data_IF_090873087901
#
_entry.id   IF_090873087901
#
_cell.length_a   1.000
_cell.length_b   1.000
_cell.length_c   1.000
_cell.angle_alpha   90.00
_cell.angle_beta   90.00
_cell.angle_gamma   90.00
#
_symmetry.space_group_name_H-M   'P 1'
#
loop_
_entity.id
_entity.type
_entity.pdbx_description
1 polymer ?
#
# COMPACT_ATOMS: atom_id res chain seq x y z
N UNK A 1 -14.86 10.36 -13.19
CA UNK A 1 -13.80 9.61 -13.61
C UNK A 1 -13.88 8.62 -12.20
N UNK A 2 -13.83 7.14 -12.20
CA UNK A 2 -13.90 5.82 -11.24
C UNK A 2 -13.09 6.01 -10.72
N UNK A 3 -12.91 5.74 -9.43
CA UNK A 3 -11.24 5.51 -8.09
C UNK A 3 -10.48 4.05 -9.19
N UNK A 4 -11.21 3.27 -9.29
CA UNK A 4 -11.10 1.74 -9.90
C UNK A 4 -10.39 2.15 -11.28
N UNK A 5 -10.38 2.74 -12.15
CA UNK A 5 -9.70 3.52 -13.22
C UNK A 5 -9.03 4.29 -13.50
N UNK A 6 -8.07 5.23 -11.85
CA UNK A 6 -7.40 5.92 -11.68
C UNK A 6 -6.48 4.63 -10.91
N UNK A 7 -7.05 3.96 -10.41
CA UNK A 7 -5.74 2.95 -9.38
C UNK A 7 -5.16 1.93 -10.62
N UNK A 8 -6.20 1.20 -11.99
CA UNK A 8 -5.68 0.76 -12.64
C UNK A 8 -5.13 0.81 -13.25
N UNK A 9 -4.42 2.70 -13.81
CA UNK A 9 -3.50 2.95 -14.38
C UNK A 9 -1.80 3.76 -13.72
N UNK A 10 -1.94 3.77 -12.64
CA UNK A 10 -1.18 4.11 -11.52
C UNK A 10 0.68 2.88 -11.98
N UNK A 11 1.37 3.39 -12.51
CA UNK A 11 2.97 2.70 -12.25
C UNK A 11 3.41 2.65 -10.92
N UNK A 12 3.67 1.71 -10.63
CA UNK A 12 4.46 1.35 -8.89
C UNK A 12 5.38 2.81 -9.00
N UNK A 13 4.76 3.29 -7.37
CA UNK A 13 5.75 4.32 -7.13
C UNK A 13 4.66 5.73 -7.39
N UNK A 14 3.79 5.67 -8.03
CA UNK A 14 2.91 7.33 -8.06
C UNK A 14 1.72 6.50 -6.99
N UNK A 15 1.41 5.09 -6.30
CA UNK A 15 0.47 5.46 -5.66
C UNK A 15 1.41 5.85 -4.44
N UNK A 16 2.28 6.00 -3.48
CA UNK A 16 3.07 6.86 -2.53
C UNK A 16 2.69 8.30 -2.70
N UNK A 17 2.48 8.56 -3.97
CA UNK A 17 1.94 10.25 -4.08
C UNK A 17 0.55 9.98 -3.57
N UNK A 18 -0.59 9.06 -3.64
CA UNK A 18 -1.56 9.27 -2.84
C UNK A 18 -1.64 8.87 -1.52
N UNK A 19 -0.57 8.61 -1.06
CA UNK A 19 -0.32 7.59 0.29
C UNK A 19 0.23 9.12 1.22
N UNK A 20 0.29 10.23 0.19
CA UNK A 20 1.27 11.49 1.39
C UNK A 20 0.02 12.19 1.11
N UNK A 21 -1.04 12.31 0.44
CA UNK A 21 -2.24 12.94 0.87
C UNK A 21 -2.90 12.02 2.08
N UNK A 22 -2.69 11.19 2.74
CA UNK A 22 -3.55 10.22 3.69
C UNK A 22 -3.15 10.62 5.28
N UNK A 23 -1.91 10.65 5.45
CA UNK A 23 -1.69 11.42 6.79
C UNK A 23 -0.99 10.27 7.60
N UNK A 24 0.70 10.00 7.30
CA UNK A 24 0.94 8.64 7.74
C UNK A 24 0.76 8.14 9.59
N UNK A 25 0.34 7.10 9.52
CA UNK A 25 0.66 6.08 9.44
C UNK A 25 -1.00 5.16 8.75
N UNK A 26 -1.39 4.18 7.59
CA UNK A 26 -2.37 3.61 7.62
C UNK A 26 -2.60 2.58 8.74
N UNK A 27 -3.44 2.40 9.06
CA UNK A 27 -3.74 1.33 9.76
C UNK A 27 -3.32 -0.10 9.28
N UNK A 28 -2.62 -1.28 9.98
CA UNK A 28 -2.27 -2.36 9.52
C UNK A 28 -3.35 -3.19 9.56
N UNK A 29 -4.42 -3.03 9.57
CA UNK A 29 -5.64 -3.89 9.59
C UNK A 29 -6.14 -3.77 8.12
N UNK A 30 -5.67 -2.24 7.76
CA UNK A 30 -6.47 -2.01 6.39
C UNK A 30 -5.52 -1.83 4.94
N UNK A 31 -3.89 -2.52 5.59
CA UNK A 31 -2.78 -2.72 4.50
C UNK A 31 -3.03 -3.51 3.60
N UNK A 32 -4.11 -4.72 3.93
CA UNK A 32 -4.08 -6.15 3.30
C UNK A 32 -5.31 -5.50 2.30
N UNK A 33 -6.21 -5.00 2.86
CA UNK A 33 -7.32 -4.64 2.24
C UNK A 33 -7.17 -3.67 0.62
N UNK A 34 -6.64 -2.92 0.80
CA UNK A 34 -5.84 -1.78 0.34
C UNK A 34 -4.62 -2.29 -0.97
N UNK A 35 -3.93 -3.65 -0.08
CA UNK A 35 -2.85 -4.90 -1.45
C UNK A 35 -4.14 -5.19 -2.22
N UNK A 36 -4.77 -5.67 -1.53
CA UNK A 36 -5.46 -6.70 -2.18
C UNK A 36 -6.72 -6.29 -3.59
N UNK A 37 -6.97 -4.83 -3.44
CA UNK A 37 -7.96 -3.82 -3.92
C UNK A 37 -6.95 -3.00 -5.43
N UNK A 38 -5.73 -3.14 -4.55
CA UNK A 38 -4.34 -2.53 -6.04
C UNK A 38 -4.36 -3.61 -6.79
N UNK A 39 -4.48 -4.63 -6.67
CA UNK A 39 -4.17 -6.33 -7.14
C UNK A 39 -2.40 -6.13 -6.91
N UNK A 40 -1.87 -5.87 -5.58
CA UNK A 40 -0.74 -6.00 -5.30
C UNK A 40 0.45 -4.48 -5.75
N UNK A 41 -0.24 -3.24 -6.66
CA UNK A 41 0.43 -2.25 -7.19
C UNK A 41 0.98 -1.81 -6.09
N UNK A 42 0.08 -1.58 -4.74
CA UNK A 42 0.58 -0.90 -3.14
C UNK A 42 0.52 -1.68 -2.35
N UNK A 43 1.84 -1.98 -1.97
CA UNK A 43 1.99 -3.22 -0.89
C UNK A 43 1.92 -2.86 0.42
N UNK A 44 1.71 -3.70 1.81
CA UNK A 44 1.72 -3.08 2.95
C UNK A 44 3.48 -2.23 3.44
N UNK A 45 4.28 -2.71 2.65
CA UNK A 45 5.87 -2.29 2.91
C UNK A 45 5.80 -1.01 2.00
N UNK A 46 4.70 -0.66 1.34
CA UNK A 46 4.53 0.98 0.33
C UNK A 46 3.73 1.70 1.28
N UNK A 47 3.16 0.92 2.00
CA UNK A 47 1.84 2.08 3.22
C UNK A 47 2.61 2.17 4.51
N UNK A 48 3.88 1.03 4.98
CA UNK A 48 4.36 1.27 6.14
C UNK A 48 5.41 1.21 6.05
N UNK A 49 6.47 1.92 5.42
CA UNK A 49 8.47 1.79 5.15
C UNK A 49 8.57 1.68 6.41
N UNK A 50 8.20 2.44 7.46
CA UNK A 50 9.00 2.22 8.74
C UNK A 50 8.78 0.71 9.33
N UNK A 51 7.90 0.61 9.73
CA UNK A 51 7.74 -0.70 10.56
C UNK A 51 6.75 -1.60 10.15
N UNK A 52 6.36 -1.86 8.86
CA UNK A 52 5.98 -3.05 8.02
C UNK A 52 6.87 -4.70 9.14
N UNK A 53 8.32 -4.13 9.02
CA UNK A 53 9.00 -5.62 8.85
C UNK A 53 8.94 -6.12 10.36
N UNK A 54 8.03 -5.31 11.72
CA UNK A 54 7.58 -5.83 13.17
C UNK A 54 6.58 -6.07 12.86
N UNK A 55 5.68 -5.58 12.18
CA UNK A 55 4.00 -6.33 12.54
C UNK A 55 4.04 -7.79 11.23
N UNK A 56 4.57 -7.39 10.18
CA UNK A 56 4.60 -8.87 9.33
C UNK A 56 5.81 -8.99 8.80
N UNK A 57 6.88 -9.73 9.96
CA UNK A 57 8.55 -10.34 9.45
C UNK A 57 8.01 -11.39 8.67
N UNK A 58 6.63 -12.21 8.05
CA UNK A 58 6.87 -13.16 7.10
C UNK A 58 6.87 -12.83 5.94
N UNK A 59 6.88 -11.44 5.49
CA UNK A 59 7.06 -10.90 3.92
C UNK A 59 8.65 -10.93 3.54
N UNK A 60 9.50 -11.11 5.10
CA UNK A 60 11.08 -10.85 4.36
C UNK A 60 12.08 -12.17 4.81
N UNK A 61 11.25 -12.90 4.95
CA UNK A 61 11.32 -14.33 4.95
C UNK A 61 11.40 -15.28 3.71
N UNK A 62 12.49 -14.55 2.97
CA UNK A 62 12.92 -15.31 1.27
C UNK A 62 14.72 -15.53 1.48
#
# INVERSE_FOLDING_TARGET
MKLNDYISNLKRGEAKLLLRGLGYPVPPARCFDIENATNGKVTRQDLRPHDWQKIWPEINAN
#
